data_IF_314005378250
#
_entry.id   IF_314005378250
#
_cell.length_a   1.000
_cell.length_b   1.000
_cell.length_c   1.000
_cell.angle_alpha   90.00
_cell.angle_beta   90.00
_cell.angle_gamma   90.00
#
_symmetry.space_group_name_H-M   'P 1'
#
loop_
_entity.id
_entity.type
_entity.pdbx_description
1 polymer ?
#
# COMPACT_ATOMS: atom_id res chain seq x y z
N UNK A 1 5.50 -23.77 15.05
CA UNK A 1 4.12 -24.07 14.45
C UNK A 1 4.44 -22.95 13.25
N UNK A 2 4.34 -21.99 13.56
CA UNK A 2 4.44 -21.04 12.10
C UNK A 2 5.41 -21.64 10.72
N UNK A 3 6.67 -21.84 11.34
CA UNK A 3 7.91 -22.33 10.65
C UNK A 3 7.50 -23.54 10.12
N UNK A 4 6.72 -24.56 10.79
CA UNK A 4 6.70 -25.74 9.95
C UNK A 4 5.28 -25.86 8.95
N UNK A 5 4.26 -24.43 9.33
CA UNK A 5 3.16 -24.37 8.13
C UNK A 5 4.11 -23.56 7.13
N UNK A 6 5.18 -22.48 7.06
CA UNK A 6 5.52 -22.58 5.68
C UNK A 6 6.37 -23.22 5.19
N UNK A 7 7.05 -24.17 5.72
CA UNK A 7 7.43 -25.58 4.61
C UNK A 7 6.39 -26.38 4.02
N UNK A 8 5.62 -26.24 4.78
CA UNK A 8 4.36 -27.53 4.50
C UNK A 8 3.77 -26.34 3.07
N UNK A 9 3.30 -25.00 3.17
CA UNK A 9 2.91 -24.38 2.37
C UNK A 9 3.83 -23.87 1.27
N UNK A 10 5.21 -24.03 1.23
CA UNK A 10 5.99 -23.81 0.56
C UNK A 10 6.13 -25.24 -0.83
N UNK A 11 6.39 -26.36 0.06
CA UNK A 11 5.96 -27.93 -0.67
C UNK A 11 4.95 -28.18 -1.70
N UNK A 12 3.80 -27.53 -0.86
CA UNK A 12 2.79 -27.49 -1.56
C UNK A 12 2.68 -26.97 -3.30
N UNK A 13 3.17 -25.53 -2.56
CA UNK A 13 3.23 -24.68 -4.04
C UNK A 13 4.12 -24.67 -4.77
N UNK A 14 5.42 -25.06 -4.39
CA UNK A 14 6.61 -25.51 -5.39
C UNK A 14 6.39 -26.59 -6.98
N UNK A 15 5.12 -27.45 -6.29
CA UNK A 15 4.95 -28.46 -6.98
C UNK A 15 3.74 -28.25 -8.13
N UNK A 16 3.17 -27.29 -7.71
CA UNK A 16 2.04 -26.19 -8.64
C UNK A 16 2.81 -25.20 -9.57
N UNK A 17 3.77 -24.47 -8.55
CA UNK A 17 4.75 -23.37 -10.00
C UNK A 17 5.82 -23.54 -9.15
N UNK A 18 6.86 -23.74 -9.96
CA UNK A 18 8.23 -23.85 -9.82
C UNK A 18 8.96 -22.53 -9.67
N UNK A 19 8.32 -21.23 -9.73
CA UNK A 19 8.42 -19.66 -9.32
C UNK A 19 8.53 -19.45 -7.38
N UNK A 20 7.95 -20.21 -7.10
CA UNK A 20 8.01 -20.45 -5.34
C UNK A 20 9.49 -21.02 -4.86
N UNK A 21 10.11 -21.32 -5.40
CA UNK A 21 11.87 -21.00 -5.04
C UNK A 21 12.26 -19.51 -5.19
N UNK A 22 11.62 -18.37 -5.96
CA UNK A 22 12.28 -17.21 -6.01
C UNK A 22 11.82 -16.53 -4.64
N UNK A 23 10.97 -17.15 -3.79
CA UNK A 23 10.48 -15.97 -2.87
C UNK A 23 11.38 -16.49 -2.05
N UNK A 24 11.05 -15.75 -0.78
CA UNK A 24 11.63 -15.87 0.34
C UNK A 24 10.60 -16.22 1.49
N UNK A 25 10.96 -17.03 2.29
CA UNK A 25 10.04 -17.36 3.53
C UNK A 25 9.26 -16.16 4.36
N UNK A 26 9.65 -15.17 4.05
CA UNK A 26 9.07 -14.35 4.62
C UNK A 26 7.52 -13.97 3.64
N UNK A 27 7.87 -13.64 2.76
CA UNK A 27 6.63 -13.25 1.88
C UNK A 27 5.45 -14.91 2.14
N UNK A 28 5.85 -16.47 1.86
CA UNK A 28 5.18 -17.35 2.32
C UNK A 28 4.29 -17.04 3.99
N UNK A 29 4.90 -16.41 4.64
CA UNK A 29 4.10 -16.67 6.24
C UNK A 29 3.18 -15.14 5.39
N UNK A 30 3.76 -13.84 4.97
CA UNK A 30 2.56 -12.39 4.79
C UNK A 30 1.45 -13.57 3.94
N UNK A 31 1.05 -14.32 3.35
CA UNK A 31 0.33 -14.76 2.54
C UNK A 31 -1.18 -16.12 3.92
N UNK A 32 0.38 -16.60 4.48
CA UNK A 32 -0.25 -17.48 5.44
C UNK A 32 -1.29 -16.60 6.59
N UNK A 33 -0.54 -15.23 7.27
CA UNK A 33 -0.82 -14.43 8.27
C UNK A 33 -2.51 -14.02 7.55
N UNK A 34 -2.22 -13.38 6.39
CA UNK A 34 -3.46 -13.09 5.87
C UNK A 34 -4.75 -13.81 5.45
N UNK A 35 -4.42 -15.16 5.68
CA UNK A 35 -5.32 -16.29 5.90
C UNK A 35 -5.62 -17.20 7.26
N UNK A 36 -5.44 -16.25 7.95
CA UNK A 36 -5.21 -17.08 9.31
C UNK A 36 -4.80 -18.28 9.68
N UNK A 37 -3.61 -18.15 9.20
CA UNK A 37 -2.50 -19.57 9.12
C UNK A 37 -3.65 -21.03 8.33
N UNK A 38 -4.55 -20.69 7.79
CA UNK A 38 -4.88 -21.52 6.72
C UNK A 38 -3.99 -21.99 5.50
N UNK A 39 -3.73 -23.05 6.02
CA UNK A 39 -2.80 -23.70 4.51
C UNK A 39 -3.19 -23.63 2.74
N UNK A 40 -4.56 -24.42 2.47
CA UNK A 40 -5.38 -24.79 1.34
C UNK A 40 -5.28 -22.95 1.37
N UNK A 41 -5.91 -22.15 1.92
CA UNK A 41 -6.43 -20.86 1.44
C UNK A 41 -5.25 -19.79 1.36
N UNK A 42 -4.37 -20.15 2.14
CA UNK A 42 -3.17 -19.38 1.67
C UNK A 42 -2.28 -19.42 0.58
N UNK A 43 -2.31 -21.13 0.16
CA UNK A 43 -1.46 -21.56 -1.21
C UNK A 43 -2.34 -21.29 -2.17
N UNK A 44 -3.89 -20.96 -2.67
CA UNK A 44 -4.44 -20.89 -3.17
C UNK A 44 -3.91 -19.29 -3.55
N UNK A 45 -4.56 -18.45 -2.10
CA UNK A 45 -4.00 -16.82 -2.70
C UNK A 45 -2.53 -16.53 -3.54
N UNK A 46 -1.60 -17.29 -3.20
CA UNK A 46 0.03 -17.01 -3.46
C UNK A 46 0.21 -17.95 -4.77
N UNK A 47 -0.46 -18.44 -5.39
CA UNK A 47 -0.43 -19.01 -6.41
C UNK A 47 -1.32 -18.41 -7.32
N UNK A 48 -2.51 -17.86 -6.93
CA UNK A 48 -3.43 -16.74 -8.04
C UNK A 48 -1.93 -15.35 -8.02
N UNK A 49 -1.14 -15.06 -7.10
CA UNK A 49 -0.46 -14.04 -6.65
C UNK A 49 0.62 -14.35 -7.60
N UNK A 50 1.47 -15.26 -7.66
CA UNK A 50 2.22 -15.70 -8.65
C UNK A 50 2.19 -15.45 -10.24
N UNK A 51 1.11 -16.29 -10.28
CA UNK A 51 0.33 -15.85 -11.81
C UNK A 51 0.28 -14.65 -12.24
N UNK A 52 -0.63 -13.80 -11.46
CA UNK A 52 -1.00 -12.27 -11.11
C UNK A 52 0.59 -11.29 -11.94
N UNK A 53 1.72 -11.88 -10.80
CA UNK A 53 2.97 -11.01 -10.75
C UNK A 53 3.23 -11.21 -12.43
N UNK A 54 3.31 -11.93 -12.98
CA UNK A 54 3.71 -12.54 -14.10
C UNK A 54 3.52 -11.80 -15.62
N UNK A 55 2.30 -11.60 -15.23
CA UNK A 55 1.17 -10.71 -16.22
C UNK A 55 1.21 -9.39 -15.84
N UNK A 56 1.73 -8.75 -14.59
CA UNK A 56 1.45 -7.48 -14.81
C UNK A 56 2.98 -6.94 -14.35
N UNK A 57 3.90 -7.49 -13.83
CA UNK A 57 5.16 -7.13 -13.74
C UNK A 57 6.11 -8.38 -14.79
N UNK A 58 5.98 -8.68 -16.19
CA UNK A 58 7.04 -9.21 -16.90
C UNK A 58 8.09 -8.87 -17.13
N UNK A 59 8.75 -7.29 -17.02
CA UNK A 59 10.09 -7.34 -16.96
C UNK A 59 10.52 -6.95 -15.19
N UNK A 60 10.15 -7.22 -14.74
CA UNK A 60 9.92 -7.34 -12.94
C UNK A 60 9.46 -6.05 -12.26
N UNK A 61 9.31 -4.87 -13.06
CA UNK A 61 9.00 -3.58 -12.92
C UNK A 61 8.22 -3.27 -13.94
N UNK A 62 6.82 -1.83 -13.20
CA UNK A 62 6.75 -1.07 -14.28
C UNK A 62 7.29 -0.02 -15.03
N UNK A 63 7.26 0.46 -16.12
CA UNK A 63 7.98 1.25 -16.95
C UNK A 63 7.28 2.80 -16.10
N UNK A 64 8.43 3.68 -16.35
CA UNK A 64 7.23 4.92 -15.76
C UNK A 64 6.31 5.20 -17.30
N UNK A 65 7.08 4.89 -18.23
CA UNK A 65 6.36 5.51 -19.39
C UNK A 65 4.81 4.96 -19.65
N UNK A 66 4.21 3.62 -19.05
CA UNK A 66 3.21 3.43 -19.03
C UNK A 66 2.27 4.01 -18.16
N UNK A 67 2.68 4.86 -17.11
CA UNK A 67 2.10 5.10 -15.50
C UNK A 67 2.67 6.48 -16.13
N UNK A 68 2.61 7.52 -16.58
CA UNK A 68 3.53 8.93 -17.25
C UNK A 68 2.81 9.87 -16.22
N UNK A 69 1.08 10.01 -16.93
CA UNK A 69 0.27 10.74 -16.40
C UNK A 69 -0.09 10.70 -14.79
N UNK A 70 -0.01 9.30 -14.22
CA UNK A 70 -0.44 9.65 -12.99
C UNK A 70 0.65 9.70 -12.12
N UNK A 71 1.88 9.85 -12.64
CA UNK A 71 3.18 10.27 -12.59
C UNK A 71 3.26 11.81 -11.87
N UNK A 72 2.38 12.82 -13.40
CA UNK A 72 2.34 13.82 -13.81
C UNK A 72 1.46 14.70 -12.54
N UNK A 73 0.90 14.18 -12.03
CA UNK A 73 -0.29 14.41 -10.92
C UNK A 73 0.53 14.71 -9.83
N UNK A 74 1.99 14.17 -9.16
CA UNK A 74 2.77 13.87 -7.87
C UNK A 74 1.86 14.35 -7.05
N UNK A 75 0.55 13.05 -7.08
CA UNK A 75 -0.21 12.64 -5.64
C UNK A 75 0.64 11.59 -4.55
N UNK A 76 1.46 10.98 -5.01
CA UNK A 76 1.63 9.81 -3.84
C UNK A 76 3.65 10.48 -4.39
N UNK A 77 4.12 10.24 -2.71
CA UNK A 77 5.36 10.94 -2.24
C UNK A 77 5.95 9.68 -1.49
N UNK A 78 6.96 9.40 -1.47
CA UNK A 78 8.46 8.45 -0.42
C UNK A 78 8.73 9.40 0.22
N UNK A 79 8.53 8.96 1.48
CA UNK A 79 8.68 9.61 2.96
C UNK A 79 9.71 8.91 3.58
N UNK A 80 10.30 9.94 4.89
CA UNK A 80 11.24 9.03 5.39
C UNK A 80 10.91 7.75 5.92
N UNK A 81 11.35 7.39 7.73
CA UNK A 81 10.89 6.50 8.24
C UNK A 81 10.14 6.98 9.97
N UNK A 82 9.32 5.76 10.31
CA UNK A 82 8.66 5.77 11.16
C UNK A 82 10.05 5.35 12.49
N UNK A 83 9.46 5.50 13.60
CA UNK A 83 10.44 5.31 14.47
C UNK A 83 11.03 3.61 14.70
N UNK A 84 10.32 2.56 13.77
CA UNK A 84 11.00 1.46 13.97
C UNK A 84 11.57 1.53 12.92
N UNK A 85 11.68 2.02 12.03
CA UNK A 85 11.93 2.08 10.58
C UNK A 85 11.47 1.68 9.42
N UNK A 86 10.18 1.46 9.68
CA UNK A 86 9.33 1.46 8.16
C UNK A 86 8.86 2.53 7.44
N UNK A 87 9.29 2.41 6.23
CA UNK A 87 9.13 3.34 5.32
C UNK A 87 7.99 4.31 5.20
N UNK A 88 7.36 5.51 4.83
CA UNK A 88 6.22 5.87 5.07
C UNK A 88 5.72 6.00 3.03
N UNK A 89 4.84 6.19 2.78
CA UNK A 89 4.20 6.71 1.95
C UNK A 89 3.03 7.52 2.04
N UNK A 90 3.14 8.85 1.50
CA UNK A 90 2.07 9.85 1.68
C UNK A 90 1.12 10.15 0.26
N UNK A 91 -0.20 10.32 0.32
CA UNK A 91 -0.68 9.84 -0.67
C UNK A 91 -1.88 11.37 -0.44
N UNK A 92 -1.55 12.40 -1.81
CA UNK A 92 -2.37 13.32 -1.84
C UNK A 92 -3.43 13.79 -2.15
N UNK A 93 -4.55 13.33 -1.84
CA UNK A 93 -5.73 12.62 -2.53
C UNK A 93 -6.16 13.82 -3.47
N UNK A 94 -6.09 15.05 -3.27
CA UNK A 94 -6.68 16.80 -4.13
C UNK A 94 -6.16 16.33 -5.49
N UNK A 95 -5.26 15.65 -5.44
CA UNK A 95 -4.04 15.14 -6.67
C UNK A 95 -4.54 14.45 -7.53
N UNK A 96 -5.43 13.61 -6.94
CA UNK A 96 -6.09 12.36 -8.02
C UNK A 96 -6.95 13.01 -9.10
N UNK A 97 -6.71 12.61 -10.09
CA UNK A 97 -7.98 13.03 -11.09
C UNK A 97 -8.20 11.69 -11.79
N UNK A 98 -9.34 11.03 -11.55
CA UNK A 98 -9.97 10.14 -12.51
C UNK A 98 -10.19 10.49 -13.99
N UNK A 99 -10.93 11.48 -14.14
CA UNK A 99 -10.81 12.22 -15.27
C UNK A 99 -10.36 12.28 -16.18
N UNK A 100 -9.09 12.28 -15.99
CA UNK A 100 -7.62 12.55 -16.85
C UNK A 100 -7.44 11.27 -16.50
N UNK A 101 -7.46 9.58 -16.50
CA UNK A 101 -6.59 8.96 -16.22
C UNK A 101 -7.36 8.08 -16.72
N UNK A 102 -6.61 6.86 -17.42
CA UNK A 102 -6.87 5.30 -18.00
C UNK A 102 -6.85 4.46 -16.39
N UNK A 103 -8.34 3.72 -16.18
CA UNK A 103 -8.23 2.97 -14.93
C UNK A 103 -6.87 1.66 -15.32
N UNK A 104 -6.51 1.44 -16.54
CA UNK A 104 -5.52 0.42 -16.39
C UNK A 104 -4.04 1.01 -15.63
N UNK A 105 -3.98 2.01 -16.28
CA UNK A 105 -2.42 2.87 -15.88
C UNK A 105 -2.81 3.19 -14.36
N UNK A 106 -4.15 3.37 -13.99
CA UNK A 106 -4.35 3.72 -12.16
C UNK A 106 -3.85 2.04 -11.63
N UNK A 107 -4.08 1.38 -11.77
CA UNK A 107 -3.61 -0.27 -11.58
C UNK A 107 -2.21 -0.41 -11.40
N UNK A 108 -2.02 0.01 -12.48
CA UNK A 108 0.03 0.01 -12.84
C UNK A 108 0.58 0.87 -11.84
N UNK A 109 0.13 2.28 -12.11
CA UNK A 109 0.87 3.05 -10.97
C UNK A 109 0.63 2.90 -9.43
N UNK A 110 -0.96 1.86 -9.00
CA UNK A 110 -1.03 1.60 -7.84
C UNK A 110 0.52 0.17 -7.44
N UNK A 111 0.43 -0.40 -8.60
CA UNK A 111 1.56 -1.43 -8.18
C UNK A 111 3.06 -1.11 -8.28
N UNK A 112 3.04 -0.03 -9.16
CA UNK A 112 4.34 0.38 -9.00
C UNK A 112 4.52 1.27 -7.90
N UNK A 113 4.17 1.77 -6.87
CA UNK A 113 3.89 2.44 -5.97
C UNK A 113 4.00 1.54 -4.83
N UNK A 114 3.45 -0.04 -4.70
CA UNK A 114 3.59 -0.42 -3.55
C UNK A 114 5.28 -1.61 -4.13
N UNK A 115 5.36 -1.54 -5.63
CA UNK A 115 6.75 -2.10 -5.04
C UNK A 115 8.03 -1.05 -4.87
N UNK A 116 8.08 0.27 -5.39
CA UNK A 116 8.72 1.17 -4.65
C UNK A 116 8.92 1.25 -3.04
N UNK A 117 7.62 1.11 -2.67
CA UNK A 117 7.23 1.25 -1.12
C UNK A 117 7.92 0.16 -0.55
N UNK A 118 7.94 -1.29 -1.16
CA UNK A 118 8.81 -2.37 -0.63
C UNK A 118 10.15 -2.78 -0.87
N UNK A 119 10.37 -1.61 -1.82
CA UNK A 119 12.09 -1.75 -2.00
C UNK A 119 12.79 -1.32 -0.99
N UNK A 120 11.87 -0.07 -0.73
CA UNK A 120 12.69 0.86 0.81
C UNK A 120 12.77 0.40 2.01
N UNK A 121 12.59 -0.92 2.25
CA UNK A 121 12.14 -1.62 2.97
C UNK A 121 13.28 -2.15 3.96
N UNK A 122 13.73 -1.42 4.73
CA UNK A 122 15.40 -2.29 5.29
C UNK A 122 14.88 -3.62 5.49
N UNK A 123 16.43 -4.63 5.66
CA UNK A 123 16.50 -6.10 5.73
C UNK A 123 15.70 -6.54 7.46
N UNK A 124 14.96 -7.09 7.00
CA UNK A 124 14.00 -7.44 7.87
C UNK A 124 12.58 -7.08 8.82
N UNK A 125 12.34 -5.53 7.85
CA UNK A 125 11.13 -5.11 7.52
C UNK A 125 10.31 -5.15 6.70
N UNK A 126 9.32 -5.75 7.07
CA UNK A 126 8.19 -6.28 6.11
C UNK A 126 7.15 -4.98 5.69
N UNK A 127 6.57 -4.00 6.46
CA UNK A 127 5.80 -3.20 6.32
C UNK A 127 5.84 -1.80 6.49
N UNK A 128 4.99 -1.19 5.66
CA UNK A 128 5.17 0.17 5.57
C UNK A 128 4.05 0.92 6.67
N UNK A 129 3.99 2.47 6.47
CA UNK A 129 2.85 3.39 6.63
C UNK A 129 2.50 4.27 5.39
N UNK A 130 0.79 4.45 5.24
CA UNK A 130 0.91 5.25 4.72
C UNK A 130 0.10 7.10 5.55
N UNK A 131 -0.16 7.85 5.00
CA UNK A 131 -0.33 8.89 5.08
C UNK A 131 -1.36 9.78 4.11
N UNK A 132 -2.84 9.31 4.08
CA UNK A 132 -3.50 9.95 3.08
C UNK A 132 -4.14 11.33 2.78
N UNK A 133 -3.64 12.33 2.71
CA UNK A 133 -4.36 14.05 2.92
C UNK A 133 -5.31 13.97 1.75
N UNK A 134 -6.83 14.51 2.71
CA UNK A 134 -7.84 14.71 2.02
C UNK A 134 -8.26 16.29 1.88
N UNK A 135 -7.10 16.80 2.06
CA UNK A 135 -6.94 18.90 1.99
C UNK A 135 -7.57 19.02 0.80
N UNK A 136 -8.85 19.47 0.18
CA UNK A 136 -9.11 20.04 -1.02
C UNK A 136 -9.34 18.77 -1.47
N UNK A 137 -9.69 17.09 -1.09
CA UNK A 137 -10.43 16.64 -1.96
C UNK A 137 -11.82 16.51 -2.12
N UNK A 138 -12.54 16.89 -2.95
CA UNK A 138 -13.55 16.85 -3.33
C UNK A 138 -14.48 15.90 -4.41
N UNK A 139 -15.47 16.27 -5.49
CA UNK A 139 -16.46 14.87 -6.47
C UNK A 139 -15.59 14.54 -7.47
N UNK A 140 -14.43 15.95 -7.97
CA UNK A 140 -13.49 15.66 -9.07
C UNK A 140 -12.68 15.06 -8.87
N UNK A 141 -12.12 14.28 -7.10
CA UNK A 141 -11.11 13.62 -7.23
C UNK A 141 -11.99 11.77 -6.79
N UNK A 142 -13.01 12.12 -6.26
CA UNK A 142 -13.48 10.91 -5.77
C UNK A 142 -13.57 9.73 -7.06
N UNK A 143 -13.34 8.57 -6.62
CA UNK A 143 -12.62 7.44 -7.58
C UNK A 143 -13.06 6.11 -6.93
N UNK A 144 -14.31 5.71 -6.90
CA UNK A 144 -14.48 4.41 -5.75
C UNK A 144 -13.74 3.42 -6.46
N UNK A 145 -14.25 3.44 -7.91
CA UNK A 145 -13.78 2.36 -8.85
C UNK A 145 -11.98 2.07 -8.58
N UNK A 146 -11.47 3.19 -8.99
CA UNK A 146 -9.83 3.00 -8.48
C UNK A 146 -9.82 2.60 -6.57
N UNK A 147 -9.99 3.38 -6.00
CA UNK A 147 -10.00 3.02 -4.89
C UNK A 147 -10.17 1.59 -4.26
N UNK A 148 -11.40 0.99 -4.84
CA UNK A 148 -11.36 -0.55 -4.82
C UNK A 148 -10.45 -1.50 -5.30
N UNK A 149 -10.07 -1.04 -7.12
CA UNK A 149 -9.14 -1.55 -7.23
C UNK A 149 -7.57 -1.26 -6.64
N UNK A 150 -7.61 -0.67 -6.24
CA UNK A 150 -6.39 -0.29 -5.22
C UNK A 150 -6.39 -1.15 -3.80
N UNK A 151 -7.44 -1.26 -3.27
CA UNK A 151 -7.56 -1.48 -2.22
C UNK A 151 -7.74 -3.54 -2.16
N UNK A 152 -8.05 -3.85 -3.80
CA UNK A 152 -8.13 -5.30 -3.83
C UNK A 152 -6.57 -5.84 -4.39
N UNK A 153 -5.91 -4.70 -4.99
CA UNK A 153 -4.29 -4.93 -5.31
C UNK A 153 -3.71 -5.45 -3.84
N UNK A 154 -3.78 -4.33 -2.90
CA UNK A 154 -3.33 -4.37 -1.60
C UNK A 154 -3.81 -5.47 -0.61
N UNK A 155 -4.83 -6.09 -0.90
CA UNK A 155 -5.26 -7.36 0.24
C UNK A 155 -4.68 -8.62 -0.66
N UNK A 156 -4.77 -8.70 -1.82
CA UNK A 156 -4.32 -10.13 -2.58
C UNK A 156 -3.60 -10.02 -2.78
N UNK A 157 -2.39 -8.68 -3.58
CA UNK A 157 -1.45 -9.20 -3.99
C UNK A 157 -0.19 -8.33 -2.88
N UNK A 158 -0.36 -7.77 -2.00
CA UNK A 158 0.73 -7.40 -1.07
C UNK A 158 0.29 -7.81 0.39
N UNK A 159 -0.17 -9.00 0.84
CA UNK A 159 -0.93 -9.08 2.42
C UNK A 159 0.27 -8.81 3.20
N UNK A 160 -0.29 -8.34 4.22
CA UNK A 160 0.30 -8.08 5.39
C UNK A 160 1.45 -6.97 4.98
N UNK A 161 1.92 -5.84 4.18
CA UNK A 161 2.41 -5.50 4.01
C UNK A 161 1.98 -3.88 5.03
N UNK A 162 0.72 -3.22 4.70
CA UNK A 162 0.53 -1.89 5.76
C UNK A 162 0.46 -2.53 6.91
N UNK A 163 1.28 -1.19 7.75
CA UNK A 163 1.24 -1.05 9.45
C UNK A 163 -0.07 -0.56 9.69
N UNK A 164 0.09 0.86 9.45
CA UNK A 164 -0.91 1.67 9.96
C UNK A 164 -1.29 2.87 8.36
N UNK A 165 -2.53 3.05 8.25
CA UNK A 165 -2.90 4.00 7.64
C UNK A 165 -3.74 5.38 8.57
N UNK A 166 -3.14 6.33 7.95
CA UNK A 166 -3.52 7.35 8.76
C UNK A 166 -4.56 8.56 7.35
N UNK A 167 -6.09 8.57 7.59
CA UNK A 167 -6.45 9.57 6.77
C UNK A 167 -6.41 11.15 7.98
N UNK A 168 -6.14 12.17 7.31
CA UNK A 168 -5.80 13.81 7.17
C UNK A 168 -6.45 14.20 7.04
N UNK A 169 -6.50 15.38 7.44
CA UNK A 169 -7.57 16.65 7.17
C UNK A 169 -9.22 16.28 6.02
N UNK A 170 -9.39 15.23 6.75
CA UNK A 170 -11.07 14.42 5.82
C UNK A 170 -11.95 15.50 5.99
N UNK A 171 -12.62 15.78 4.95
CA UNK A 171 -13.49 16.99 4.51
C UNK A 171 -14.86 15.70 4.80
N UNK A 172 -15.58 16.59 5.77
CA UNK A 172 -16.86 15.59 5.98
C UNK A 172 -17.84 15.12 4.77
N UNK A 173 -17.89 15.31 3.90
CA UNK A 173 -18.03 14.58 2.11
C UNK A 173 -17.43 13.82 1.65
N UNK A 174 -16.53 13.31 2.43
CA UNK A 174 -15.11 12.21 2.49
C UNK A 174 -15.73 10.47 2.82
N UNK A 175 -16.87 11.12 4.02
CA UNK A 175 -17.43 10.11 4.75
C UNK A 175 -18.38 9.44 4.13
N UNK A 176 -18.79 10.57 3.49
CA UNK A 176 -20.00 9.19 2.49
C UNK A 176 -19.30 8.42 1.45
N UNK A 177 -17.87 9.12 0.54
CA UNK A 177 -17.31 7.59 -0.36
C UNK A 177 -16.99 6.76 0.60
N UNK A 178 -16.52 7.13 1.78
CA UNK A 178 -15.99 6.26 3.03
C UNK A 178 -16.81 4.68 3.07
N UNK A 179 -17.95 4.87 3.72
CA UNK A 179 -19.24 4.21 3.42
C UNK A 179 -19.19 3.13 2.53
N UNK A 180 -19.15 3.68 1.28
CA UNK A 180 -19.38 2.82 0.05
C UNK A 180 -18.38 1.69 -0.07
N UNK A 181 -16.74 2.47 0.25
CA UNK A 181 -15.76 1.85 0.48
C UNK A 181 -15.24 0.46 1.79
N UNK A 182 -15.89 1.19 2.75
CA UNK A 182 -16.01 0.47 4.10
C UNK A 182 -15.87 -0.71 3.95
N UNK A 183 -17.39 -1.56 3.69
CA UNK A 183 -17.72 -2.40 3.47
C UNK A 183 -16.42 -3.82 2.42
N UNK A 184 -16.07 -2.92 1.89
CA UNK A 184 -14.69 -3.99 1.37
C UNK A 184 -13.31 -3.75 1.81
N UNK A 185 -13.11 -3.40 2.99
CA UNK A 185 -11.97 -3.36 3.75
C UNK A 185 -12.02 -4.63 4.26
N UNK A 186 -11.14 -5.48 4.16
CA UNK A 186 -10.71 -7.07 5.16
C UNK A 186 -10.64 -6.28 6.95
N UNK A 187 -11.22 -6.85 7.42
CA UNK A 187 -10.94 -6.93 9.54
C UNK A 187 -9.05 -6.65 9.42
N UNK A 188 -8.38 -7.13 9.28
CA UNK A 188 -7.16 -7.06 9.33
C UNK A 188 -6.63 -5.04 9.49
N UNK A 189 -6.78 -4.89 7.90
CA UNK A 189 -6.69 -3.32 6.90
C UNK A 189 -7.53 -2.45 8.03
N UNK A 190 -9.08 -2.72 8.24
CA UNK A 190 -10.20 -1.96 9.23
C UNK A 190 -9.03 -1.59 10.42
N UNK A 191 -8.50 -2.47 11.07
CA UNK A 191 -7.90 -2.22 12.26
C UNK A 191 -6.58 -1.49 12.09
N UNK A 192 -6.11 -0.92 11.07
CA UNK A 192 -4.64 -0.16 11.25
C UNK A 192 -5.18 1.28 10.50
N UNK A 193 -6.74 1.52 10.34
CA UNK A 193 -7.13 3.24 9.66
C UNK A 193 -7.30 3.57 10.95
N UNK A 194 -6.57 4.96 10.69
CA UNK A 194 -6.67 6.24 12.10
C UNK A 194 -7.47 7.36 11.36
N UNK A 195 -8.62 7.69 11.43
CA UNK A 195 -9.05 9.41 10.99
C UNK A 195 -8.51 10.19 11.87
N UNK A 196 -7.60 10.77 11.49
CA UNK A 196 -6.87 11.92 12.34
C UNK A 196 -7.39 13.01 12.75
N UNK A 197 -8.24 13.93 13.78
CA UNK A 197 -8.76 14.70 14.03
C UNK A 197 -7.38 16.00 13.56
N UNK A 198 -8.13 17.54 13.07
CA UNK A 198 -7.26 18.53 12.54
C UNK A 198 -6.54 18.79 13.28
N UNK A 199 -6.76 19.00 14.82
CA UNK A 199 -6.42 19.55 15.79
C UNK A 199 -5.47 18.92 17.19
N UNK A 200 -5.35 17.25 15.69
CA UNK A 200 -4.37 16.49 16.53
C UNK A 200 -3.50 15.94 15.46
N UNK A 201 -3.62 16.75 14.50
CA UNK A 201 -2.95 15.93 13.37
C UNK A 201 -1.16 15.57 13.73
N UNK A 202 -0.58 16.80 13.98
CA UNK A 202 0.91 16.84 14.33
C UNK A 202 1.23 15.98 15.38
N UNK A 203 0.60 16.07 16.67
CA UNK A 203 1.00 15.22 17.74
C UNK A 203 0.67 13.83 17.60
N UNK A 204 -0.45 13.30 16.53
CA UNK A 204 -0.55 11.32 16.62
C UNK A 204 0.01 11.12 15.73
N UNK A 205 0.78 12.14 14.57
CA UNK A 205 2.09 11.49 13.47
C UNK A 205 3.41 11.52 14.67
N UNK A 206 3.24 12.40 15.34
CA UNK A 206 4.80 12.28 16.17
C UNK A 206 4.60 11.31 17.27
N UNK A 207 3.58 10.69 17.41
CA UNK A 207 3.90 9.27 18.23
C UNK A 207 4.97 8.19 17.75
N UNK A 208 4.48 8.41 16.12
CA UNK A 208 4.54 7.46 15.60
C UNK A 208 5.30 7.57 14.90
N UNK A 209 6.29 8.69 14.39
CA UNK A 209 7.26 9.58 13.51
C UNK A 209 8.03 9.96 13.86
N UNK A 210 9.62 10.42 13.75
CA UNK A 210 9.88 11.56 14.32
C UNK A 210 9.89 12.93 13.82
N UNK A 211 9.94 14.30 14.56
CA UNK A 211 9.71 15.30 13.39
C UNK A 211 10.58 15.49 12.26
N UNK A 212 11.83 15.04 12.38
CA UNK A 212 13.00 15.11 11.06
C UNK A 212 12.48 13.75 10.36
N UNK A 213 11.80 13.09 10.07
CA UNK A 213 11.40 12.34 9.42
C UNK A 213 9.62 12.79 8.94
N UNK A 214 9.16 13.21 10.18
CA UNK A 214 7.94 13.70 9.55
C UNK A 214 7.66 14.70 8.29
N UNK A 215 6.76 15.10 7.19
CA UNK A 215 6.23 16.22 6.08
C UNK A 215 5.95 17.64 7.17
N UNK A 216 7.30 18.69 6.65
CA UNK A 216 7.07 19.99 7.10
C UNK A 216 5.49 20.14 6.77
N UNK A 217 4.48 19.79 5.80
CA UNK A 217 3.14 20.38 5.76
C UNK A 217 2.44 19.40 6.74
N UNK A 218 3.09 18.46 7.92
CA UNK A 218 1.99 17.94 8.99
C UNK A 218 3.42 18.33 10.28
N UNK A 219 3.83 19.73 10.21
CA UNK A 219 4.21 19.80 11.20
C UNK A 219 5.73 19.15 11.67
N UNK A 220 6.47 18.46 10.91
CA UNK A 220 7.82 17.88 10.41
C UNK A 220 8.82 19.16 10.24
N UNK A 221 9.68 18.25 9.62
CA UNK A 221 10.80 18.85 9.49
C UNK A 221 11.51 18.36 7.66
N UNK A 222 10.77 16.96 7.31
CA UNK A 222 11.37 16.73 6.06
C UNK A 222 10.46 17.41 4.99
N UNK A 223 11.05 17.72 3.81
CA UNK A 223 10.38 17.86 2.44
C UNK A 223 9.45 16.51 1.73
N UNK A 224 8.68 17.41 1.11
CA UNK A 224 7.60 15.81 0.23
C UNK A 224 8.72 15.64 -0.66
N UNK A 225 8.77 14.26 -1.25
CA UNK A 225 9.41 13.73 -2.10
C UNK A 225 8.42 12.94 -3.17
N UNK A 226 8.13 13.79 -4.03
CA UNK A 226 7.18 12.60 -5.49
C UNK A 226 8.17 11.51 -5.71
N UNK A 227 7.01 10.35 -6.05
CA UNK A 227 7.59 9.08 -5.98
C UNK A 227 8.67 8.65 -7.43
N UNK A 228 8.92 9.35 -8.37
CA UNK A 228 9.37 9.82 -9.27
C UNK A 228 11.06 10.34 -9.02
N UNK A 229 10.76 11.56 -8.03
CA UNK A 229 12.30 12.18 -7.70
C UNK A 229 12.95 11.47 -6.70
N UNK A 230 11.97 9.97 -6.26
CA UNK A 230 12.86 9.41 -5.09
C UNK A 230 13.70 8.02 -5.41
N UNK A 231 14.72 8.64 -5.24
CA UNK A 231 15.90 7.03 -5.29
C UNK A 231 16.25 6.01 -4.28
#
# INVERSE_FOLDING_TARGET
MERSKVGIMRALCDRQDPSTKEVDDLMIRRFLRARDMDIEKASALFLKYLAWKKTVLPKGHIPESEIANDLSHNKVCMQGHDKKGRPILVIVGNRHNPSKGNPEEFKRFVVYTLEKICARMPRGEEKFRAIVDLQGWGYSNCDIRGYLAALSTLQDCYPERLDKLYFVRAPYIFMTAWKVIYPFVDTNTRKKIVFVENKKLTPTLLEDIDEAQLPDIYGGKMPLTPIQDSH
#
